data_IF_621002390139
#
_entry.id   IF_621002390139
#
_cell.length_a   1.000
_cell.length_b   1.000
_cell.length_c   1.000
_cell.angle_alpha   90.00
_cell.angle_beta   90.00
_cell.angle_gamma   90.00
#
_symmetry.space_group_name_H-M   'P 1'
#
loop_
_entity.id
_entity.type
_entity.pdbx_description
1 polymer ?
#
# COMPACT_ATOMS: atom_id res chain seq x y z
N UNK A 1 11.12 8.11 -10.62
CA UNK A 1 10.90 7.37 -10.43
C UNK A 1 9.44 7.66 -10.06
N UNK A 2 8.19 6.92 -10.04
CA UNK A 2 6.93 7.58 -10.06
C UNK A 2 6.89 6.63 -8.83
N UNK A 3 5.56 7.47 -7.70
CA UNK A 3 5.19 6.56 -7.32
C UNK A 3 3.75 7.39 -7.03
N UNK A 4 2.58 6.66 -6.67
CA UNK A 4 1.01 6.98 -6.77
C UNK A 4 0.39 7.59 -5.81
N UNK A 5 1.21 7.43 -4.39
CA UNK A 5 0.90 8.70 -3.57
C UNK A 5 1.73 8.74 -2.76
N UNK A 6 2.26 10.20 -2.12
CA UNK A 6 3.61 10.41 -1.30
C UNK A 6 2.23 11.55 0.18
N UNK A 7 2.28 11.14 0.92
CA UNK A 7 2.10 11.92 1.99
C UNK A 7 3.58 12.13 2.85
N UNK A 8 3.56 13.08 2.87
CA UNK A 8 4.62 14.20 3.51
C UNK A 8 4.65 14.89 4.83
N UNK A 9 5.51 15.03 5.95
CA UNK A 9 5.10 16.37 6.67
C UNK A 9 6.71 16.56 6.65
N UNK A 10 6.72 18.05 6.41
CA UNK A 10 7.74 19.04 6.83
C UNK A 10 8.96 18.70 5.63
N UNK A 11 8.11 18.18 4.35
CA UNK A 11 9.14 17.93 3.37
C UNK A 11 9.50 16.30 3.65
N UNK A 12 9.48 15.91 4.20
CA UNK A 12 9.89 14.40 4.45
C UNK A 12 8.70 13.66 4.33
N UNK A 13 8.94 12.44 3.31
CA UNK A 13 8.01 10.86 3.22
C UNK A 13 7.90 10.47 4.66
N UNK A 14 6.77 10.60 4.89
CA UNK A 14 5.65 9.52 5.72
C UNK A 14 5.27 8.34 5.50
N UNK A 15 4.76 8.41 4.51
CA UNK A 15 3.82 7.81 3.90
C UNK A 15 4.25 7.63 2.41
N UNK A 16 4.59 6.21 1.97
CA UNK A 16 4.70 5.95 0.54
C UNK A 16 3.64 4.73 0.17
N UNK A 17 2.92 4.92 -1.34
CA UNK A 17 2.11 4.15 -1.53
C UNK A 17 2.16 4.14 -3.05
N UNK A 18 1.85 3.01 -3.36
CA UNK A 18 1.12 2.32 -4.42
C UNK A 18 0.34 1.54 -4.84
N UNK A 19 -0.67 1.62 -5.74
CA UNK A 19 -1.98 1.33 -6.06
C UNK A 19 -2.14 0.39 -7.62
N UNK A 20 -2.80 -0.74 -6.80
CA UNK A 20 -2.48 -1.80 -8.38
C UNK A 20 -4.06 -2.15 -8.09
N UNK A 21 -4.78 -2.01 -8.53
CA UNK A 21 -6.21 -2.06 -9.17
C UNK A 21 -6.88 -3.37 -10.43
N UNK A 22 -6.12 -4.15 -10.28
CA UNK A 22 -6.28 -5.34 -11.02
C UNK A 22 -6.61 -6.86 -10.32
N UNK A 23 -7.26 -7.42 -11.37
CA UNK A 23 -7.28 -9.14 -10.71
C UNK A 23 -6.56 -10.10 -10.14
N UNK A 24 -5.35 -9.81 -10.59
CA UNK A 24 -4.28 -10.16 -10.55
C UNK A 24 -2.34 -9.41 -10.11
N UNK A 25 -2.00 -9.92 -9.19
CA UNK A 25 -0.50 -9.09 -8.88
C UNK A 25 0.61 -10.07 -8.59
N UNK A 26 1.24 -10.52 -10.02
CA UNK A 26 2.37 -11.31 -9.51
C UNK A 26 2.99 -11.10 -9.06
N UNK A 27 3.86 -12.69 -8.59
CA UNK A 27 5.61 -12.47 -7.64
C UNK A 27 6.27 -11.69 -8.22
N UNK A 28 6.23 -11.21 -9.48
CA UNK A 28 7.81 -10.45 -10.20
C UNK A 28 7.09 -9.00 -9.93
N UNK A 29 5.88 -8.47 -10.23
CA UNK A 29 5.14 -7.68 -10.12
C UNK A 29 5.44 -6.70 -8.49
N UNK A 30 5.30 -7.40 -7.80
CA UNK A 30 5.21 -7.35 -6.25
C UNK A 30 6.50 -6.93 -6.03
N UNK A 31 7.65 -7.78 -6.16
CA UNK A 31 9.27 -8.02 -6.35
C UNK A 31 9.35 -6.44 -6.87
N UNK A 32 9.23 -6.19 -7.75
CA UNK A 32 9.46 -4.82 -8.23
C UNK A 32 8.89 -3.48 -7.78
N UNK A 33 7.41 -3.83 -6.77
CA UNK A 33 6.86 -2.45 -6.19
C UNK A 33 7.94 -2.82 -4.58
N UNK A 34 8.11 -3.95 -3.80
CA UNK A 34 9.20 -3.51 -2.92
C UNK A 34 10.54 -2.93 -3.08
N UNK A 35 10.95 -3.38 -4.05
CA UNK A 35 12.49 -3.21 -4.44
C UNK A 35 12.20 -1.07 -4.89
N UNK A 36 10.99 -0.80 -5.36
CA UNK A 36 10.79 0.43 -5.34
C UNK A 36 10.08 1.50 -4.22
N UNK A 37 9.56 0.76 -3.43
CA UNK A 37 9.53 1.35 -2.85
C UNK A 37 10.47 1.36 -1.57
N UNK A 38 11.16 0.11 -1.14
CA UNK A 38 12.70 -0.09 -0.64
C UNK A 38 13.25 1.35 -0.53
N UNK A 39 13.12 1.56 -1.34
CA UNK A 39 14.30 3.34 -1.49
C UNK A 39 13.96 4.24 -0.91
N UNK A 40 12.50 4.69 0.08
CA UNK A 40 11.78 5.44 0.80
C UNK A 40 12.30 4.83 2.05
N UNK A 41 13.59 4.97 3.04
CA UNK A 41 13.58 4.54 4.53
C UNK A 41 12.85 5.79 5.06
N UNK A 42 13.19 4.74 6.66
CA UNK A 42 11.57 5.84 7.56
C UNK A 42 10.33 6.10 7.06
N UNK A 43 10.06 5.51 6.26
CA UNK A 43 8.24 6.15 6.24
C UNK A 43 7.90 4.53 5.59
N UNK A 44 6.32 4.95 6.38
CA UNK A 44 5.46 3.29 5.79
C UNK A 44 5.37 3.54 4.42
N UNK A 45 5.08 2.46 3.95
CA UNK A 45 5.27 1.72 2.75
C UNK A 45 3.86 0.59 2.57
N UNK A 46 2.83 1.54 1.65
CA UNK A 46 1.60 0.88 1.68
C UNK A 46 1.30 0.05 -0.02
N UNK A 47 0.85 -1.01 0.02
CA UNK A 47 0.53 -1.59 -1.50
C UNK A 47 -1.61 -1.50 -1.08
N UNK A 48 -1.76 -0.77 -1.94
CA UNK A 48 -3.48 -0.82 -1.98
C UNK A 48 -4.28 -1.24 -3.34
N UNK A 49 -5.17 -2.26 -2.87
CA UNK A 49 -5.56 -3.12 -3.98
C UNK A 49 -6.91 -3.07 -3.60
N UNK A 50 -7.74 -3.65 -4.27
CA UNK A 50 -9.04 -4.02 -4.08
C UNK A 50 -9.42 -5.29 -3.42
N UNK A 51 -8.20 -6.79 -3.20
CA UNK A 51 -8.39 -7.81 -2.18
C UNK A 51 -6.86 -8.15 -2.13
N UNK A 52 -7.05 -8.46 -1.08
CA UNK A 52 -5.65 -9.35 -0.24
C UNK A 52 -5.21 -10.36 -1.05
N UNK A 53 -6.20 -11.78 -1.67
CA UNK A 53 -6.29 -12.46 -2.56
C UNK A 53 -5.58 -12.45 -3.92
N UNK A 54 -5.57 -11.59 -4.50
CA UNK A 54 -5.38 -11.14 -5.48
C UNK A 54 -3.58 -11.08 -6.15
N UNK A 55 -2.79 -11.09 -4.85
CA UNK A 55 -1.29 -11.32 -4.44
C UNK A 55 -1.05 -12.25 -4.94
N UNK A 56 -0.10 -12.47 -5.52
CA UNK A 56 0.32 -14.28 -5.52
C UNK A 56 1.49 -14.68 -4.61
N UNK A 57 1.92 -13.55 -3.79
CA UNK A 57 2.97 -13.50 -2.54
C UNK A 57 2.39 -12.38 -1.48
N UNK A 58 2.77 -12.42 -0.44
CA UNK A 58 2.80 -11.62 0.63
C UNK A 58 3.93 -10.59 0.46
N UNK A 59 3.64 -9.60 0.40
CA UNK A 59 4.51 -8.58 0.19
C UNK A 59 5.37 -8.53 1.24
N UNK A 60 6.59 -7.74 1.15
CA UNK A 60 7.46 -8.09 2.67
C UNK A 60 7.94 -6.18 3.05
N UNK A 61 8.07 -6.43 4.26
CA UNK A 61 8.23 -4.81 4.17
C UNK A 61 7.23 -3.38 4.03
N UNK A 62 6.26 -3.73 3.62
CA UNK A 62 4.79 -3.04 3.47
C UNK A 62 3.53 -3.44 3.82
N UNK A 63 2.17 -2.43 4.60
CA UNK A 63 1.24 -2.89 4.84
C UNK A 63 0.30 -2.86 3.48
N UNK A 64 -0.56 -4.12 3.33
CA UNK A 64 -1.68 -4.01 2.74
C UNK A 64 -2.43 -3.75 2.77
N UNK A 65 -3.30 -2.93 2.16
CA UNK A 65 -4.61 -1.88 2.27
C UNK A 65 -5.58 -2.64 1.27
N UNK A 66 -6.47 -3.32 1.24
CA UNK A 66 -7.68 -3.64 0.20
C UNK A 66 -8.86 -3.25 0.94
N UNK A 67 -9.90 -2.85 0.32
CA UNK A 67 -11.23 -2.30 0.66
C UNK A 67 -11.64 -2.93 1.51
N UNK A 68 -11.60 -3.85 2.41
CA UNK A 68 -11.92 -4.39 3.69
C UNK A 68 -11.59 -3.68 4.83
N UNK A 69 -9.92 -3.99 4.58
CA UNK A 69 -9.30 -3.07 5.41
C UNK A 69 -9.23 -1.63 5.89
N UNK A 70 -10.10 -0.60 4.53
CA UNK A 70 -10.24 0.81 4.08
C UNK A 70 -11.30 1.03 4.90
N UNK A 71 -12.03 0.01 4.84
CA UNK A 71 -13.91 -0.21 5.64
C UNK A 71 -13.66 -0.09 6.89
N UNK A 72 -12.91 -0.96 7.33
CA UNK A 72 -12.70 -0.84 8.62
C UNK A 72 -12.23 0.09 9.43
N UNK A 73 -11.25 0.35 8.45
CA UNK A 73 -10.54 1.79 9.50
C UNK A 73 -11.59 3.22 9.40
N UNK A 74 -12.29 3.64 8.14
CA UNK A 74 -12.89 4.28 8.16
C UNK A 74 -14.72 4.02 9.54
N UNK A 75 -14.60 3.21 9.66
CA UNK A 75 -15.77 2.66 10.97
C UNK A 75 -15.47 2.72 11.80
N UNK A 76 -13.51 2.59 11.85
CA UNK A 76 -13.14 3.23 13.53
C UNK A 76 -13.09 4.64 14.06
N UNK A 77 -13.01 5.19 12.84
CA UNK A 77 -12.82 7.14 12.93
C UNK A 77 -14.01 7.48 13.14
N UNK A 78 -15.07 7.06 12.30
CA UNK A 78 -16.77 7.47 12.15
C UNK A 78 -17.49 6.09 12.59
N UNK A 79 -18.02 6.39 13.62
CA UNK A 79 -18.74 4.97 14.27
C UNK A 79 -20.43 5.34 13.66
N UNK A 80 -20.58 4.47 12.82
CA UNK A 80 -22.13 5.13 12.74
C UNK A 80 -22.54 4.65 14.17
N UNK A 81 -23.57 5.14 14.77
CA UNK A 81 -24.33 5.14 16.11
C UNK A 81 -25.61 4.07 15.23
#
# INVERSE_FOLDING_TARGET
>A
MEIDIVLARFKKPEVVAEVKWKNNVSRSEIRRIEEKLKKFRNCRKILIVPERSLLEKEPDGMEIWDVKRLLEKIKEIYPQN
#
